data_IF_907136782153
#
_entry.id   IF_907136782153
#
_cell.length_a   1.000
_cell.length_b   1.000
_cell.length_c   1.000
_cell.angle_alpha   90.00
_cell.angle_beta   90.00
_cell.angle_gamma   90.00
#
_symmetry.space_group_name_H-M   'P 1'
#
loop_
_entity.id
_entity.type
_entity.pdbx_description
1 polymer ?
#
# COMPACT_ATOMS: atom_id res chain seq x y z
N UNK A 1 19.60 -11.64 31.44
CA UNK A 1 19.55 -11.67 30.27
C UNK A 1 20.62 -10.42 29.60
N UNK A 2 21.66 -10.78 28.83
CA UNK A 2 22.82 -10.47 28.65
C UNK A 2 22.32 -9.71 27.65
N UNK A 3 22.04 -7.81 27.49
CA UNK A 3 22.28 -6.94 26.37
C UNK A 3 23.25 -7.08 25.36
N UNK A 4 23.30 -8.14 24.44
CA UNK A 4 23.91 -8.70 23.91
C UNK A 4 24.00 -7.58 22.35
N UNK A 5 24.92 -6.83 22.70
CA UNK A 5 24.77 -5.93 21.43
C UNK A 5 25.30 -6.57 19.93
N UNK A 6 24.02 -6.23 19.24
CA UNK A 6 24.43 -7.54 17.76
C UNK A 6 25.01 -7.00 16.95
N UNK A 7 25.81 -6.53 17.01
CA UNK A 7 26.82 -5.56 15.99
C UNK A 7 27.30 -6.69 15.10
N UNK A 8 27.28 -6.62 13.81
CA UNK A 8 28.27 -7.72 12.88
C UNK A 8 29.41 -6.82 12.54
N UNK A 9 31.01 -6.80 12.83
CA UNK A 9 31.65 -5.19 12.07
C UNK A 9 32.70 -5.22 13.31
N UNK A 10 32.96 -4.00 12.97
CA UNK A 10 34.28 -2.99 13.92
C UNK A 10 33.53 -2.20 14.17
N UNK A 11 34.13 -1.47 15.54
CA UNK A 11 33.90 0.13 15.94
C UNK A 11 32.12 0.65 15.91
N UNK A 12 31.62 -0.36 16.02
CA UNK A 12 29.67 0.02 16.12
C UNK A 12 29.74 0.29 17.64
N UNK A 13 28.67 1.35 17.55
CA UNK A 13 28.04 1.75 19.31
C UNK A 13 26.35 2.12 18.93
N UNK A 14 25.83 1.25 19.99
CA UNK A 14 24.53 1.24 19.93
C UNK A 14 24.49 -0.58 19.64
N UNK A 15 22.82 -1.01 18.41
CA UNK A 15 23.19 -2.50 18.32
C UNK A 15 22.71 -2.38 17.51
N UNK A 16 22.21 -3.96 16.61
CA UNK A 16 22.01 -4.35 15.75
C UNK A 16 22.66 -3.54 14.52
N UNK A 17 23.91 -3.07 14.29
CA UNK A 17 24.77 -2.50 13.23
C UNK A 17 25.36 -3.65 12.47
N UNK A 18 25.38 -3.34 10.97
CA UNK A 18 25.74 -4.66 10.66
C UNK A 18 27.03 -3.38 9.90
N UNK A 19 28.40 -3.77 9.83
CA UNK A 19 29.37 -3.17 8.92
C UNK A 19 30.53 -2.45 9.75
N UNK A 20 31.14 -0.88 9.98
CA UNK A 20 31.75 -0.37 10.69
C UNK A 20 31.65 1.00 11.04
N UNK A 21 31.79 1.12 12.28
CA UNK A 21 32.20 2.66 12.70
C UNK A 21 30.91 3.51 12.59
N UNK A 22 29.90 2.38 12.59
CA UNK A 22 27.96 3.13 12.36
C UNK A 22 27.65 3.29 14.47
N UNK A 23 26.85 4.52 14.46
CA UNK A 23 26.58 4.89 15.87
C UNK A 23 25.00 5.30 15.54
N UNK A 24 24.47 4.30 16.71
CA UNK A 24 22.93 4.13 16.64
C UNK A 24 22.52 2.80 16.59
N UNK A 25 21.49 2.23 16.00
CA UNK A 25 20.74 1.27 15.70
C UNK A 25 20.54 0.87 14.18
N UNK A 26 20.38 -0.71 13.98
CA UNK A 26 20.60 -1.16 12.81
C UNK A 26 20.47 -0.67 11.49
N UNK A 27 21.69 -0.14 11.60
CA UNK A 27 22.53 0.80 10.14
C UNK A 27 23.17 -0.55 9.66
N UNK A 28 23.05 -0.38 8.23
CA UNK A 28 24.00 -1.45 7.42
C UNK A 28 25.19 -0.38 6.58
N UNK A 29 26.33 -0.76 6.45
CA UNK A 29 27.53 -0.25 5.88
C UNK A 29 28.27 0.24 6.86
N UNK A 30 28.80 1.65 6.15
CA UNK A 30 29.99 2.36 7.42
C UNK A 30 29.60 3.65 7.82
N UNK A 31 30.25 4.37 8.64
CA UNK A 31 29.87 5.60 9.27
C UNK A 31 28.87 6.16 9.27
N UNK A 32 27.65 5.10 9.52
CA UNK A 32 26.52 5.84 9.52
C UNK A 32 26.32 6.48 11.20
N UNK A 33 25.12 7.72 11.18
CA UNK A 33 24.92 8.17 12.25
C UNK A 33 23.45 8.27 12.66
N UNK A 34 22.81 7.52 13.83
CA UNK A 34 21.29 7.14 13.62
C UNK A 34 20.57 5.96 13.21
N UNK A 35 19.46 5.84 12.72
CA UNK A 35 18.91 4.74 12.65
C UNK A 35 18.66 4.04 11.45
N UNK A 36 18.76 2.69 11.21
CA UNK A 36 18.25 1.75 10.03
C UNK A 36 19.05 2.99 8.65
N UNK A 37 19.85 3.29 8.64
CA UNK A 37 20.69 3.20 7.48
C UNK A 37 21.23 2.74 6.88
N UNK A 38 21.48 2.70 5.27
CA UNK A 38 21.91 1.55 4.51
C UNK A 38 22.67 2.43 3.64
N UNK A 39 24.56 1.85 3.66
CA UNK A 39 25.14 2.62 2.87
C UNK A 39 26.12 3.14 3.20
N UNK A 40 27.02 4.67 2.92
CA UNK A 40 27.85 4.91 4.03
C UNK A 40 27.61 6.81 4.49
N UNK A 41 28.44 7.48 5.59
CA UNK A 41 28.28 8.04 6.32
C UNK A 41 27.17 9.42 5.97
N UNK A 42 25.73 8.42 6.02
CA UNK A 42 24.76 8.87 6.87
C UNK A 42 24.22 9.37 8.08
N UNK A 43 23.53 10.59 7.88
CA UNK A 43 23.32 11.13 9.38
C UNK A 43 21.75 11.21 9.16
N UNK A 44 20.75 10.65 10.22
CA UNK A 44 19.61 10.64 10.70
C UNK A 44 19.22 9.64 10.46
N UNK A 45 17.57 9.11 9.93
CA UNK A 45 16.93 7.69 10.21
C UNK A 45 16.20 7.49 8.60
N UNK A 46 16.80 5.80 8.54
CA UNK A 46 16.14 5.60 7.16
C UNK A 46 17.02 5.89 5.71
N UNK A 47 17.88 6.50 6.11
CA UNK A 47 18.37 7.13 4.46
C UNK A 47 19.37 5.56 4.00
N UNK A 48 19.17 5.27 2.77
CA UNK A 48 19.79 4.91 1.58
C UNK A 48 20.79 5.74 0.92
N UNK A 49 21.95 4.53 0.25
CA UNK A 49 23.12 5.65 -0.22
C UNK A 49 23.81 6.40 0.41
N UNK A 50 24.73 7.61 -0.01
CA UNK A 50 26.14 7.56 0.73
C UNK A 50 25.59 9.29 0.99
N UNK A 51 26.52 9.79 1.98
CA UNK A 51 26.36 11.23 2.54
C UNK A 51 25.15 11.98 2.47
N UNK A 52 24.12 11.25 3.03
CA UNK A 52 22.81 11.61 3.35
C UNK A 52 22.62 12.38 4.87
N UNK A 53 21.83 13.64 5.00
CA UNK A 53 21.83 14.34 6.40
C UNK A 53 20.11 14.76 6.46
N UNK A 54 19.34 14.25 7.28
CA UNK A 54 18.03 14.10 6.79
C UNK A 54 17.31 12.50 7.41
N UNK A 55 16.54 12.44 6.93
CA UNK A 55 15.45 11.42 6.95
C UNK A 55 15.39 10.47 5.71
N UNK A 56 14.98 9.49 5.54
CA UNK A 56 14.60 9.08 4.26
C UNK A 56 14.99 9.41 2.92
N UNK A 57 16.22 10.01 2.78
CA UNK A 57 16.82 9.75 1.25
C UNK A 57 16.86 8.88 0.98
N UNK A 58 17.10 8.64 -0.45
CA UNK A 58 17.39 7.71 -1.25
C UNK A 58 18.60 8.50 -2.19
N UNK A 59 19.75 8.12 -2.39
CA UNK A 59 20.78 8.22 -3.47
C UNK A 59 21.88 9.05 -2.75
N UNK A 60 22.63 10.35 -2.73
CA UNK A 60 23.51 11.36 -2.41
C UNK A 60 23.60 12.70 -2.30
N UNK A 61 24.30 13.12 -1.35
CA UNK A 61 24.31 14.55 -0.68
C UNK A 61 23.29 14.95 -0.73
N UNK A 62 21.98 14.24 -0.17
CA UNK A 62 21.19 15.07 0.43
C UNK A 62 21.38 15.41 1.43
N UNK A 63 20.42 16.91 1.87
CA UNK A 63 20.87 17.31 3.07
C UNK A 63 19.35 18.04 3.84
N UNK A 64 18.22 17.48 3.51
CA UNK A 64 16.53 17.52 3.23
C UNK A 64 16.25 16.21 3.46
N UNK A 65 14.82 16.24 3.84
CA UNK A 65 14.17 14.53 4.46
C UNK A 65 13.43 14.80 3.40
N UNK A 66 13.39 12.94 2.79
CA UNK A 66 12.57 12.37 1.82
C UNK A 66 12.96 12.68 0.37
N UNK A 67 14.14 12.83 -0.01
CA UNK A 67 14.69 12.91 -1.16
C UNK A 67 15.01 11.60 -1.77
N UNK A 68 14.75 11.55 -3.42
CA UNK A 68 15.30 10.47 -4.15
C UNK A 68 16.26 11.77 -5.43
N UNK A 69 17.58 11.43 -5.03
CA UNK A 69 18.40 12.15 -6.07
C UNK A 69 19.48 11.91 -5.60
N UNK A 70 20.38 12.89 -5.95
CA UNK A 70 21.83 13.23 -5.64
C UNK A 70 21.70 14.99 -5.40
N UNK A 71 22.85 15.48 -4.81
CA UNK A 71 23.12 17.12 -4.18
C UNK A 71 22.27 18.03 -4.25
N UNK A 72 20.91 17.25 -3.22
CA UNK A 72 19.40 18.27 -2.83
C UNK A 72 20.06 18.93 -1.51
N UNK A 73 19.67 20.65 -1.54
CA UNK A 73 19.89 20.79 -0.86
C UNK A 73 18.25 21.49 -0.62
N UNK A 74 17.67 21.63 -1.31
CA UNK A 74 15.99 21.93 -0.64
C UNK A 74 14.67 21.04 -0.83
N UNK A 75 14.16 20.91 -0.09
CA UNK A 75 13.15 19.98 0.28
C UNK A 75 12.10 20.20 -1.27
N UNK A 76 11.45 18.65 -1.96
CA UNK A 76 10.67 19.05 -2.84
C UNK A 76 9.58 19.13 -2.46
N UNK A 77 8.51 19.81 -2.59
CA UNK A 77 7.20 20.48 -2.62
C UNK A 77 6.27 19.74 -3.66
N UNK A 78 6.72 18.80 -4.02
CA UNK A 78 6.31 18.50 -4.99
C UNK A 78 5.90 16.35 -4.84
N UNK A 79 4.84 15.53 -5.53
CA UNK A 79 4.56 14.60 -5.69
C UNK A 79 4.27 14.00 -6.71
N UNK A 80 3.73 12.72 -7.17
CA UNK A 80 3.13 12.24 -8.13
C UNK A 80 2.07 11.34 -7.67
N UNK A 81 1.09 12.16 -8.49
CA UNK A 81 -0.77 11.56 -7.82
C UNK A 81 -1.05 10.97 -9.81
N UNK A 82 -1.50 10.07 -9.61
CA UNK A 82 -2.08 9.44 -11.16
C UNK A 82 -0.73 9.39 -11.82
N UNK A 83 0.23 9.23 -11.67
CA UNK A 83 1.44 9.00 -12.94
C UNK A 83 1.91 10.93 -12.89
N UNK A 84 1.42 11.84 -13.02
CA UNK A 84 1.54 13.42 -13.20
C UNK A 84 2.10 13.72 -11.53
N UNK A 85 3.11 15.18 -11.92
CA UNK A 85 3.37 16.02 -11.20
C UNK A 85 2.23 16.68 -9.99
N UNK A 86 2.12 16.79 -9.00
CA UNK A 86 0.83 17.61 -7.71
C UNK A 86 2.09 18.31 -6.66
N UNK A 87 1.55 19.21 -6.49
CA UNK A 87 2.04 19.76 -5.33
C UNK A 87 1.79 19.11 -3.90
N UNK A 88 2.40 18.89 -3.33
CA UNK A 88 2.68 18.18 -1.94
C UNK A 88 1.18 18.71 -1.60
N UNK A 89 0.98 20.25 -0.61
CA UNK A 89 0.22 20.91 -0.81
C UNK A 89 -1.41 20.97 -1.32
N UNK A 90 -1.45 20.40 -2.72
CA UNK A 90 -2.52 20.70 -3.16
C UNK A 90 -3.20 18.78 -2.91
N UNK A 91 -2.34 17.68 -2.72
CA UNK A 91 -2.22 16.72 -1.98
C UNK A 91 -2.78 16.26 -0.76
N UNK A 92 -2.27 17.20 0.45
CA UNK A 92 -2.57 17.12 1.09
C UNK A 92 -4.24 17.61 1.77
N UNK A 93 -4.35 18.89 1.18
CA UNK A 93 -5.35 19.60 1.58
C UNK A 93 -6.83 18.76 0.89
N UNK A 94 -6.47 17.88 -0.24
CA UNK A 94 -8.05 17.49 -0.96
C UNK A 94 -8.30 16.66 0.06
N UNK A 95 -9.60 16.40 0.26
CA UNK A 95 -10.40 15.86 0.99
C UNK A 95 -10.90 14.32 0.34
N UNK A 96 -9.78 13.19 0.40
CA UNK A 96 -9.64 11.58 0.35
C UNK A 96 -10.79 10.50 0.43
N UNK A 97 -10.95 9.93 -0.84
CA UNK A 97 -12.53 8.86 -0.22
C UNK A 97 -12.17 8.16 0.41
N UNK A 98 -13.13 7.47 1.71
CA UNK A 98 -12.76 6.66 3.06
C UNK A 98 -12.35 5.48 2.15
N UNK A 99 -13.07 5.03 1.60
CA UNK A 99 -13.06 4.05 0.51
C UNK A 99 -11.78 3.11 -0.48
N UNK A 100 -10.79 4.01 -0.08
CA UNK A 100 -9.09 4.19 -0.75
C UNK A 100 -8.61 3.54 0.93
N UNK A 101 -9.53 3.44 2.12
CA UNK A 101 -8.51 2.82 2.93
C UNK A 101 -9.26 1.34 3.85
N UNK A 102 -9.07 0.76 3.05
CA UNK A 102 -9.73 -0.48 3.39
C UNK A 102 -8.68 -1.79 3.67
N UNK A 103 -9.56 -3.04 4.21
CA UNK A 103 -8.60 -4.09 4.76
C UNK A 103 -8.61 -4.89 4.13
N UNK A 104 -7.46 -5.89 4.00
CA UNK A 104 -7.53 -6.87 3.31
C UNK A 104 -7.88 -8.05 4.49
N UNK A 105 -8.29 -7.87 5.86
CA UNK A 105 -8.90 -8.85 6.38
C UNK A 105 -10.23 -8.51 7.02
N UNK A 106 -10.93 -9.18 7.40
CA UNK A 106 -12.08 -9.14 8.27
C UNK A 106 -12.90 -10.56 9.02
N UNK A 107 -12.66 -10.15 9.92
CA UNK A 107 -13.12 -11.26 11.43
C UNK A 107 -14.63 -11.88 10.75
N UNK A 108 -14.79 -12.90 10.62
CA UNK A 108 -16.13 -13.52 10.50
C UNK A 108 -16.28 -14.49 11.64
N UNK A 109 -17.55 -13.89 12.35
CA UNK A 109 -17.78 -14.39 13.57
C UNK A 109 -18.31 -16.03 13.26
N UNK A 110 -18.17 -16.88 13.97
CA UNK A 110 -18.82 -18.34 13.71
C UNK A 110 -20.27 -18.24 13.14
N UNK A 111 -20.85 -17.28 13.75
CA UNK A 111 -22.59 -17.23 13.27
C UNK A 111 -22.71 -16.64 12.02
N UNK A 112 -22.31 -15.83 11.47
CA UNK A 112 -22.00 -15.08 10.22
C UNK A 112 -21.35 -15.69 9.31
N UNK A 113 -20.59 -16.97 9.51
CA UNK A 113 -19.93 -18.07 8.41
C UNK A 113 -20.76 -18.86 7.71
N UNK A 114 -20.72 -18.72 6.39
CA UNK A 114 -21.65 -20.23 5.72
C UNK A 114 -21.31 -21.27 6.07
N UNK A 115 -21.67 -22.40 5.28
CA UNK A 115 -21.35 -23.15 5.66
C UNK A 115 -20.19 -24.41 5.22
N UNK A 116 -20.00 -23.76 3.89
CA UNK A 116 -19.08 -23.52 3.26
C UNK A 116 -17.65 -23.46 4.20
N UNK A 117 -17.97 -22.16 4.51
CA UNK A 117 -16.74 -21.17 5.32
C UNK A 117 -16.28 -22.19 6.41
N UNK A 118 -17.54 -22.98 7.40
CA UNK A 118 -17.32 -23.99 8.58
C UNK A 118 -16.63 -24.91 8.42
N UNK A 119 -17.03 -25.55 7.27
CA UNK A 119 -16.12 -26.95 6.55
C UNK A 119 -14.96 -26.68 6.47
N UNK A 120 -14.64 -25.44 6.01
CA UNK A 120 -13.16 -24.91 5.39
C UNK A 120 -12.71 -24.81 6.72
N UNK A 121 -13.49 -24.03 7.73
CA UNK A 121 -12.19 -23.42 8.90
C UNK A 121 -12.68 -24.44 10.28
N UNK A 122 -13.01 -25.57 10.68
CA UNK A 122 -13.36 -26.74 11.74
C UNK A 122 -12.93 -25.63 12.74
N UNK A 123 -12.01 -25.02 13.21
CA UNK A 123 -11.75 -24.74 14.86
C UNK A 123 -12.79 -23.81 15.10
N UNK A 124 -13.57 -23.08 14.14
CA UNK A 124 -14.53 -22.06 14.45
C UNK A 124 -14.83 -21.88 15.43
N UNK A 125 -15.73 -23.16 16.08
CA UNK A 125 -16.72 -23.29 16.82
C UNK A 125 -15.60 -22.80 18.69
N UNK A 126 -14.53 -23.21 18.28
CA UNK A 126 -13.37 -22.94 19.78
C UNK A 126 -13.09 -21.41 19.49
N UNK A 127 -12.58 -20.77 18.54
CA UNK A 127 -12.09 -19.86 18.22
C UNK A 127 -13.22 -18.47 17.96
N UNK A 128 -14.36 -19.12 18.20
CA UNK A 128 -15.41 -18.14 17.72
C UNK A 128 -15.58 -17.52 16.28
N UNK A 129 -14.85 -17.59 15.86
CA UNK A 129 -14.87 -17.10 14.07
C UNK A 129 -13.79 -17.60 13.88
N UNK A 130 -13.34 -17.10 12.20
CA UNK A 130 -12.32 -16.79 11.30
C UNK A 130 -11.40 -15.67 11.54
N UNK A 131 -10.49 -15.32 10.97
CA UNK A 131 -10.26 -14.46 9.51
C UNK A 131 -10.37 -14.95 8.75
N UNK A 132 -11.17 -13.88 7.53
CA UNK A 132 -11.01 -13.73 6.19
C UNK A 132 -10.17 -12.95 5.72
N UNK A 133 -9.39 -13.46 4.83
CA UNK A 133 -8.14 -12.70 3.64
C UNK A 133 -9.11 -12.50 2.72
N UNK A 134 -9.10 -11.68 2.15
CA UNK A 134 -9.31 -11.18 0.64
C UNK A 134 -8.38 -10.66 -0.52
N UNK A 135 -8.46 -11.39 -1.46
CA UNK A 135 -7.45 -10.59 -2.44
C UNK A 135 -7.34 -8.93 -2.74
N UNK A 136 -6.16 -8.36 -3.28
CA UNK A 136 -6.24 -7.13 -3.15
C UNK A 136 -7.39 -6.49 -3.71
N UNK A 137 -7.71 -6.71 -5.28
CA UNK A 137 -8.73 -6.08 -5.94
C UNK A 137 -10.31 -6.17 -5.99
N UNK A 138 -10.09 -7.30 -4.88
CA UNK A 138 -11.59 -7.90 -4.74
C UNK A 138 -12.27 -6.88 -3.15
N UNK A 139 -11.07 -6.71 -2.33
CA UNK A 139 -11.59 -5.97 -0.94
C UNK A 139 -11.18 -4.58 -1.23
N UNK A 140 -10.76 -4.22 -2.39
CA UNK A 140 -11.05 -2.59 -3.00
C UNK A 140 -12.44 -2.53 -3.82
N UNK A 141 -12.47 -3.60 -4.55
CA UNK A 141 -14.31 -3.69 -4.88
C UNK A 141 -14.96 -3.43 -3.99
N UNK A 142 -15.09 -4.49 -3.31
CA UNK A 142 -16.25 -4.57 -2.03
C UNK A 142 -15.81 -2.75 -1.20
N UNK A 143 -14.71 -2.58 -0.75
CA UNK A 143 -14.92 -1.04 -0.43
C UNK A 143 -15.55 -0.54 -0.98
N UNK A 144 -15.39 0.06 -2.14
CA UNK A 144 -15.58 0.96 -3.25
C UNK A 144 -17.26 0.67 -3.52
N UNK A 145 -18.00 -0.08 -3.42
CA UNK A 145 -19.47 -0.58 -3.96
C UNK A 145 -20.07 -0.21 -2.35
N UNK A 146 -19.63 -0.44 -1.12
CA UNK A 146 -19.93 -0.04 -0.45
C UNK A 146 -20.34 1.63 0.33
N UNK A 147 -19.02 2.00 -0.66
CA UNK A 147 -19.02 3.82 -0.46
C UNK A 147 -20.37 4.56 -0.65
N UNK A 148 -20.66 5.70 -0.37
CA UNK A 148 -21.46 6.66 -0.82
C UNK A 148 -21.38 7.33 -1.46
N UNK A 149 -22.37 7.66 -2.98
CA UNK A 149 -22.12 8.54 -4.33
C UNK A 149 -21.24 10.06 -3.76
N UNK A 150 -21.78 10.07 -2.82
CA UNK A 150 -20.38 11.62 -2.05
C UNK A 150 -19.33 11.24 -1.76
N UNK A 151 -19.17 9.95 -1.54
CA UNK A 151 -17.67 9.53 -1.52
C UNK A 151 -16.98 8.51 -2.56
N UNK A 152 -17.56 8.21 -3.57
CA UNK A 152 -17.22 8.26 -4.98
C UNK A 152 -16.92 9.36 -5.65
N UNK A 153 -17.57 10.48 -5.56
CA UNK A 153 -17.70 11.58 -6.22
C UNK A 153 -16.01 12.40 -6.05
N UNK A 154 -15.97 11.87 -4.68
CA UNK A 154 -14.53 12.49 -3.73
C UNK A 154 -13.29 12.17 -4.90
N UNK A 155 -13.64 11.14 -5.24
CA UNK A 155 -12.50 10.42 -6.01
C UNK A 155 -12.07 10.79 -7.60
N UNK A 156 -13.19 11.47 -7.83
CA UNK A 156 -12.99 11.94 -9.59
C UNK A 156 -12.73 13.59 -9.10
N UNK A 157 -12.81 14.02 -7.77
CA UNK A 157 -12.37 15.38 -7.06
C UNK A 157 -10.58 14.90 -7.34
N UNK A 158 -9.83 14.13 -6.99
CA UNK A 158 -8.91 13.90 -6.70
C UNK A 158 -7.68 14.87 -7.51
N UNK A 159 -7.06 15.23 -7.24
CA UNK A 159 -5.53 15.81 -7.98
C UNK A 159 -5.35 14.88 -8.94
N UNK A 160 -4.83 15.17 -10.54
CA UNK A 160 -4.84 14.73 -11.33
C UNK A 160 -5.32 13.38 -11.60
N UNK A 161 -6.31 13.11 -11.20
CA UNK A 161 -7.36 12.02 -11.29
C UNK A 161 -7.61 11.31 -12.69
N UNK A 162 -7.06 10.37 -12.68
CA UNK A 162 -6.89 8.90 -13.98
C UNK A 162 -7.31 7.69 -14.24
N UNK A 163 -8.91 7.47 -14.97
CA UNK A 163 -9.43 6.39 -14.66
C UNK A 163 -8.70 5.43 -15.19
N UNK A 164 -7.76 5.47 -16.43
CA UNK A 164 -7.35 3.98 -16.66
C UNK A 164 -6.18 3.65 -15.83
N UNK A 165 -5.55 4.44 -15.02
CA UNK A 165 -4.36 4.71 -13.89
C UNK A 165 -5.54 3.98 -12.41
N UNK A 166 -6.79 4.22 -12.46
CA UNK A 166 -7.09 4.00 -11.32
C UNK A 166 -7.82 2.23 -11.46
N UNK A 167 -8.31 1.96 -12.29
CA UNK A 167 -8.42 0.65 -12.82
C UNK A 167 -7.52 -0.02 -13.09
N UNK A 168 -6.05 0.48 -13.50
CA UNK A 168 -4.97 -0.60 -13.07
C UNK A 168 -4.75 -1.03 -11.61
N UNK A 169 -4.84 0.07 -10.95
CA UNK A 169 -4.59 -0.34 -9.71
C UNK A 169 -5.77 -1.25 -8.84
N UNK A 170 -7.27 -0.22 -9.21
CA UNK A 170 -8.00 -1.07 -8.01
C UNK A 170 -8.89 -1.85 -8.66
N UNK A 171 -8.91 -2.35 -9.97
CA UNK A 171 -9.59 -3.26 -11.05
C UNK A 171 -11.15 -2.43 -10.88
N UNK A 172 -11.27 -1.50 -10.91
CA UNK A 172 -12.45 -1.01 -10.83
C UNK A 172 -12.30 0.65 -11.79
N UNK A 173 -13.86 -0.02 -13.18
CA UNK A 173 -13.97 0.86 -14.21
C UNK A 173 -15.01 1.83 -13.51
N UNK A 174 -14.71 2.71 -13.24
CA UNK A 174 -15.44 3.67 -12.96
C UNK A 174 -15.97 4.82 -14.24
N UNK A 175 -15.69 4.72 -15.24
CA UNK A 175 -16.32 5.35 -16.34
C UNK A 175 -17.71 4.52 -16.98
N UNK A 176 -17.58 2.88 -16.54
CA UNK A 176 -19.05 1.62 -16.53
C UNK A 176 -19.55 1.87 -15.55
N UNK A 177 -20.87 2.93 -15.06
CA UNK A 177 -21.83 2.56 -14.10
C UNK A 177 -22.20 1.52 -13.98
N UNK A 178 -22.44 1.01 -12.65
CA UNK A 178 -22.81 -0.42 -12.01
C UNK A 178 -23.84 -1.06 -12.89
N UNK A 179 -25.05 -0.26 -13.09
CA UNK A 179 -26.15 -0.72 -13.94
C UNK A 179 -25.45 -1.29 -15.17
N UNK A 180 -24.41 -0.39 -16.45
CA UNK A 180 -23.84 -1.35 -17.28
C UNK A 180 -23.21 -2.21 -17.18
N UNK A 181 -23.00 -2.26 -15.91
CA UNK A 181 -21.68 -3.40 -15.71
C UNK A 181 -22.71 -5.10 -15.50
N UNK A 182 -23.77 -4.62 -14.57
CA UNK A 182 -24.97 -5.77 -14.22
C UNK A 182 -25.77 -6.24 -15.90
N UNK A 183 -26.28 -5.01 -16.82
CA UNK A 183 -26.70 -5.49 -18.19
C UNK A 183 -25.40 -6.39 -18.99
N UNK A 184 -24.03 -5.98 -18.95
CA UNK A 184 -23.51 -6.86 -19.59
C UNK A 184 -23.07 -7.98 -19.52
N UNK A 185 -23.05 -8.41 -18.08
CA UNK A 185 -23.26 -9.80 -17.62
C UNK A 185 -24.52 -10.25 -17.54
N UNK A 186 -25.35 -9.85 -17.58
CA UNK A 186 -26.77 -10.67 -18.09
C UNK A 186 -27.05 -10.63 -19.50
N UNK A 187 -26.06 -9.94 -20.00
CA UNK A 187 -26.41 -10.04 -21.83
C UNK A 187 -25.24 -11.34 -21.80
N UNK A 188 -24.32 -11.55 -21.34
CA UNK A 188 -22.98 -12.77 -21.23
C UNK A 188 -23.73 -14.38 -21.25
N UNK A 189 -24.52 -13.93 -19.60
CA UNK A 189 -25.60 -14.74 -19.16
C UNK A 189 -26.40 -15.93 -20.49
N UNK A 190 -27.18 -14.66 -20.72
CA UNK A 190 -28.59 -14.73 -21.75
C UNK A 190 -27.57 -15.53 -23.09
N UNK A 191 -26.60 -15.12 -23.19
CA UNK A 191 -25.43 -15.54 -24.91
C UNK A 191 -25.15 -17.47 -24.69
N UNK A 192 -24.58 -17.47 -22.99
CA UNK A 192 -24.69 -18.87 -22.97
C UNK A 192 -25.50 -19.49 -22.53
N UNK A 193 -26.85 -19.27 -21.98
CA UNK A 193 -27.86 -19.77 -21.86
C UNK A 193 -28.22 -20.37 -23.15
N UNK A 194 -28.32 -19.28 -24.16
CA UNK A 194 -29.16 -19.67 -25.53
C UNK A 194 -27.80 -20.74 -26.55
N UNK A 195 -26.38 -20.62 -26.16
CA UNK A 195 -25.81 -21.65 -26.76
C UNK A 195 -26.14 -22.85 -26.26
N UNK A 196 -26.32 -23.01 -24.52
CA UNK A 196 -26.56 -24.53 -24.49
C UNK A 196 -28.29 -25.00 -25.04
N UNK A 197 -29.41 -24.37 -25.10
CA UNK A 197 -30.13 -24.56 -25.47
C UNK A 197 -30.07 -25.03 -26.94
N UNK A 198 -29.11 -24.62 -27.60
CA UNK A 198 -29.11 -25.03 -29.08
C UNK A 198 -28.27 -26.52 -29.18
N UNK A 199 -27.75 -26.32 -27.97
CA UNK A 199 -26.88 -28.01 -28.15
C UNK A 199 -27.84 -28.98 -27.55
N UNK A 200 -28.82 -28.25 -27.15
CA UNK A 200 -30.24 -29.16 -26.84
C UNK A 200 -31.43 -29.86 -28.13
N UNK A 201 -31.41 -29.25 -29.01
CA UNK A 201 -32.33 -29.34 -30.01
C UNK A 201 -31.57 -30.10 -31.24
#
# INVERSE_FOLDING_TARGET
MDNENRNTGGWNTGDWNTGNRNTGNRNTGNRNTGGWNTGGWNTGDLNTGDWNTGNRNTGGWNTVDRENGFFNTIEVQKIRVFNKECSLETWNSCKKPSFLFFKLTEWISSNKMTDAEKDANPTHKITGGYLKEYEYKEAFKRSYSGASEEDKKLLLELPNFDADVFLEISGIDVRKPDNVKEIERIQERINDLQKELDKLK
#
